data_IF_086959724009
#
_entry.id   IF_086959724009
#
_cell.length_a   1.000
_cell.length_b   1.000
_cell.length_c   1.000
_cell.angle_alpha   90.00
_cell.angle_beta   90.00
_cell.angle_gamma   90.00
#
_symmetry.space_group_name_H-M   'P 1'
#
loop_
_entity.id
_entity.type
_entity.pdbx_description
1 polymer ?
#
# COMPACT_ATOMS: atom_id res chain seq x y z
N UNK A 1 -0.39 -7.11 12.10
CA UNK A 1 -0.40 -6.91 10.01
C UNK A 1 0.11 -5.68 9.86
N UNK A 2 0.36 -5.70 8.66
CA UNK A 2 0.44 -3.87 8.52
C UNK A 2 -1.10 -3.64 7.36
N UNK A 3 -0.97 -2.30 7.94
CA UNK A 3 -2.19 -1.69 7.02
C UNK A 3 -1.91 -1.00 5.63
N UNK A 4 -2.93 -0.80 4.25
CA UNK A 4 -3.20 -0.25 3.62
C UNK A 4 -3.63 0.90 3.47
N UNK A 5 -2.89 2.05 3.97
CA UNK A 5 -3.80 3.05 4.43
C UNK A 5 -4.11 3.88 2.62
N UNK A 6 -5.08 4.24 2.62
CA UNK A 6 -6.32 4.09 1.68
C UNK A 6 -7.00 5.59 1.73
N UNK A 7 -7.43 6.59 0.71
CA UNK A 7 -8.42 8.15 0.89
C UNK A 7 -9.76 7.32 0.39
N UNK A 8 -10.24 8.22 1.47
CA UNK A 8 -12.00 7.96 1.21
C UNK A 8 -12.48 7.62 0.12
N UNK A 9 -11.96 8.83 -0.71
CA UNK A 9 -12.46 8.77 -1.98
C UNK A 9 -12.23 8.05 -3.11
N UNK A 10 -10.58 7.37 -3.04
CA UNK A 10 -10.12 6.32 -3.37
C UNK A 10 -10.84 5.20 -3.48
N UNK A 11 -11.04 5.07 -1.79
CA UNK A 11 -11.85 3.74 -1.98
C UNK A 11 -13.30 3.24 -1.70
N UNK A 12 -13.95 4.85 -1.93
CA UNK A 12 -15.41 4.56 -2.79
C UNK A 12 -14.95 4.21 -3.97
N UNK A 13 -14.39 4.88 -4.40
CA UNK A 13 -13.87 4.56 -6.33
C UNK A 13 -13.76 2.88 -6.87
N UNK A 14 -13.01 2.33 -5.65
CA UNK A 14 -12.85 1.28 -5.87
C UNK A 14 -13.65 -0.14 -5.28
N UNK A 15 -14.34 0.18 -4.61
CA UNK A 15 -15.12 0.05 -3.61
C UNK A 15 -14.36 -1.12 -2.15
N UNK A 16 -13.81 -0.65 -1.69
CA UNK A 16 -13.01 -0.93 -0.99
C UNK A 16 -13.61 -0.38 0.65
N UNK A 17 -14.29 -0.96 1.33
CA UNK A 17 -14.54 -1.04 2.74
C UNK A 17 -13.27 -0.77 4.15
N UNK A 18 -13.06 -0.35 4.88
CA UNK A 18 -12.38 -0.54 5.85
C UNK A 18 -12.01 -1.66 6.51
N UNK A 19 -11.00 -2.06 6.64
CA UNK A 19 -10.63 -3.24 7.43
C UNK A 19 -10.91 -4.75 6.75
N UNK A 20 -11.30 -3.98 4.70
CA UNK A 20 -11.56 -5.20 3.85
C UNK A 20 -10.06 -5.40 3.39
N UNK A 21 -9.83 -7.23 3.16
CA UNK A 21 -8.41 -7.82 2.49
C UNK A 21 -8.42 -7.02 1.14
N UNK A 22 -7.67 -6.39 0.65
CA UNK A 22 -7.00 -5.74 -0.51
C UNK A 22 -5.65 -6.53 -0.70
N UNK A 23 -6.01 -6.49 -2.33
CA UNK A 23 -4.56 -6.90 -2.77
C UNK A 23 -4.22 -5.56 -3.77
N UNK A 24 -2.98 -5.65 -3.08
CA UNK A 24 -1.50 -4.69 -3.69
C UNK A 24 -1.03 -5.07 -4.79
N UNK A 25 -0.87 -3.99 -5.69
CA UNK A 25 -0.61 -4.89 -7.18
C UNK A 25 1.14 -3.84 -7.67
N UNK A 26 1.70 -4.24 -7.22
CA UNK A 26 2.86 -2.95 -8.17
C UNK A 26 3.65 -3.78 -9.55
N UNK A 27 4.32 -3.22 -10.14
CA UNK A 27 4.98 -4.11 -11.62
C UNK A 27 6.08 -4.94 -10.62
N UNK A 28 6.43 -5.09 -10.02
CA UNK A 28 7.41 -5.98 -9.49
C UNK A 28 6.94 -7.47 -8.40
N UNK A 29 5.80 -6.89 -7.87
CA UNK A 29 4.72 -8.15 -6.90
C UNK A 29 3.79 -7.27 -6.39
N UNK A 30 2.56 -8.75 -6.08
CA UNK A 30 1.86 -8.41 -5.18
C UNK A 30 1.48 -9.31 -4.03
N UNK A 31 0.57 -7.96 -3.27
CA UNK A 31 0.83 -8.70 -1.28
C UNK A 31 -1.18 -8.23 -1.23
N UNK A 32 -1.36 -9.01 -0.43
CA UNK A 32 -2.53 -8.94 0.67
C UNK A 32 -2.14 -8.18 1.53
N UNK A 33 -3.25 -7.42 2.03
CA UNK A 33 -2.99 -6.65 3.17
C UNK A 33 -4.40 -6.11 3.53
N UNK A 34 -4.77 -5.81 5.18
CA UNK A 34 -6.01 -4.91 5.20
C UNK A 34 -6.09 -3.24 4.67
N UNK A 35 -6.91 -3.12 4.04
CA UNK A 35 -7.46 -1.48 4.35
C UNK A 35 -7.69 -0.65 5.51
N UNK A 36 -7.51 0.39 5.87
CA UNK A 36 -7.67 1.38 6.60
C UNK A 36 -7.54 2.67 5.57
N UNK A 37 -9.33 2.83 5.57
CA UNK A 37 -10.00 4.12 4.85
C UNK A 37 -9.86 5.15 5.87
N UNK A 38 -9.06 6.46 5.33
CA UNK A 38 -9.34 7.67 5.74
C UNK A 38 -8.90 8.50 5.29
N UNK A 39 -8.83 9.98 5.54
CA UNK A 39 -8.47 11.11 4.57
C UNK A 39 -7.26 11.52 5.27
N UNK A 40 -6.24 10.92 5.86
CA UNK A 40 -4.90 10.98 5.85
C UNK A 40 -4.12 10.73 4.44
N UNK A 41 -4.14 10.15 3.65
CA UNK A 41 -3.16 9.62 2.75
C UNK A 41 -3.89 10.90 1.70
N UNK A 42 -3.11 11.51 0.86
CA UNK A 42 -3.51 11.99 -0.34
C UNK A 42 -4.21 11.17 -1.32
N UNK A 43 -5.21 11.93 -1.89
CA UNK A 43 -6.18 11.07 -3.19
C UNK A 43 -4.73 10.89 -4.47
N UNK A 44 -4.78 9.01 -4.49
CA UNK A 44 -4.20 8.75 -5.51
C UNK A 44 -2.92 7.79 -4.96
N UNK A 45 -2.36 8.43 -3.45
CA UNK A 45 -1.39 7.60 -2.69
C UNK A 45 -2.00 6.74 -2.00
N UNK A 46 -1.34 5.61 -1.54
CA UNK A 46 -1.59 4.66 -0.49
C UNK A 46 0.10 4.46 0.48
N UNK A 47 -0.44 4.49 1.93
CA UNK A 47 0.61 4.15 3.04
C UNK A 47 0.72 3.12 3.83
N UNK A 48 1.83 2.60 3.93
CA UNK A 48 1.76 0.79 4.03
C UNK A 48 3.33 0.98 4.89
N UNK A 49 3.30 0.57 6.22
CA UNK A 49 4.55 0.35 7.30
C UNK A 49 5.41 -1.26 6.64
N UNK A 50 6.64 -1.02 6.81
CA UNK A 50 7.12 -2.10 6.15
C UNK A 50 7.81 -3.02 7.72
N UNK A 51 7.21 -2.53 8.66
CA UNK A 51 7.77 -3.75 9.78
C UNK A 51 6.95 -5.07 9.63
N UNK A 52 6.08 -5.61 8.98
CA UNK A 52 5.39 -6.23 9.25
C UNK A 52 5.79 -7.61 8.07
N UNK A 53 6.30 -8.73 8.26
CA UNK A 53 5.78 -9.66 7.40
C UNK A 53 4.55 -10.21 6.70
N UNK A 54 3.59 -10.25 7.53
CA UNK A 54 1.88 -10.01 6.69
C UNK A 54 1.73 -8.74 6.06
N UNK A 55 1.77 -8.72 4.69
CA UNK A 55 1.65 -7.36 3.65
C UNK A 55 3.11 -6.85 3.64
N UNK A 56 4.17 -7.80 3.56
CA UNK A 56 5.63 -7.04 3.00
C UNK A 56 5.70 -6.09 1.78
N UNK A 57 5.29 -4.71 2.25
CA UNK A 57 5.78 -3.68 0.99
C UNK A 57 6.91 -4.00 0.43
N UNK A 58 7.71 -4.29 0.52
CA UNK A 58 9.50 -4.38 0.34
C UNK A 58 9.05 -5.33 -1.03
N UNK A 59 8.29 -6.26 -1.20
CA UNK A 59 8.07 -7.16 -1.99
C UNK A 59 7.36 -6.42 -3.14
N UNK A 60 6.84 -5.04 -2.88
CA UNK A 60 6.24 -3.99 -4.46
C UNK A 60 7.19 -3.44 -4.82
N UNK A 61 8.46 -2.65 -3.89
CA UNK A 61 9.60 -2.05 -4.50
C UNK A 61 10.65 -2.65 -5.17
N UNK A 62 10.87 -1.77 -6.50
CA UNK A 62 12.57 -2.32 -7.12
C UNK A 62 13.50 -1.16 -6.54
N UNK A 63 14.69 -2.46 -6.79
CA UNK A 63 16.10 -1.52 -6.38
C UNK A 63 16.50 -0.60 -7.84
N UNK A 64 15.74 0.90 -7.23
CA UNK A 64 16.31 2.09 -7.92
C UNK A 64 17.09 2.60 -7.08
N UNK A 65 18.63 2.43 -7.32
CA UNK A 65 19.42 3.31 -6.04
C UNK A 65 20.04 4.55 -6.82
N UNK A 66 20.17 5.26 -6.21
CA UNK A 66 20.98 6.79 -6.52
C UNK A 66 22.12 6.31 -7.07
N UNK A 67 22.28 7.17 -8.42
CA UNK A 67 23.60 6.85 -9.46
C UNK A 67 24.81 7.95 -8.42
N UNK A 68 24.86 8.44 -7.08
CA UNK A 68 25.90 9.02 -6.90
C UNK A 68 26.41 8.16 -6.01
N UNK A 69 25.34 7.31 -5.20
CA UNK A 69 25.85 6.54 -3.94
C UNK A 69 25.77 5.38 -3.95
N UNK A 70 25.98 4.40 -4.81
CA UNK A 70 25.67 3.12 -5.50
C UNK A 70 26.56 2.13 -5.36
#
# INVERSE_FOLDING_TARGET
PGYAQINTEDAKRLGIEDEALVWVHSRKGKIITRAQVSDRPNKGAIYMTYQWWIGACNELVTENLSPITK
#
